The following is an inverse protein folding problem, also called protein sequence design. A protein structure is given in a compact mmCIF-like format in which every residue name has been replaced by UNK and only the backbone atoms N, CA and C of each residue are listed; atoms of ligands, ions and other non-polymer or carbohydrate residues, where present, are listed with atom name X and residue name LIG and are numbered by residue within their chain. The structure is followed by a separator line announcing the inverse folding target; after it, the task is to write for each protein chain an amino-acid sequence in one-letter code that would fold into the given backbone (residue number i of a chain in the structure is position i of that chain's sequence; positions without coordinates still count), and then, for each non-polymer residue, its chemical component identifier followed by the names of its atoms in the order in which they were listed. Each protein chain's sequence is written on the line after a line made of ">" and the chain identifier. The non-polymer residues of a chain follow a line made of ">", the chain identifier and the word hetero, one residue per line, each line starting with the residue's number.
data_IF_152379043510
#
_entry.id   IF_152379043510
#
_cell.length_a   1.000
_cell.length_b   1.000
_cell.length_c   1.000
_cell.angle_alpha   90.00
_cell.angle_beta   90.00
_cell.angle_gamma   90.00
#
_symmetry.space_group_name_H-M   'P 1'
#
loop_
_entity.id
_entity.type
_entity.pdbx_description
1 polymer ?
#
# COMPACT_ATOMS: atom_id res chain seq x y z
N UNK A 1 62.24 -71.07 -26.94
CA UNK A 1 60.88 -71.25 -26.08
C UNK A 1 60.80 -70.05 -26.09
N UNK A 2 60.03 -68.89 -26.73
CA UNK A 2 59.27 -67.46 -26.90
C UNK A 2 58.26 -67.14 -26.27
N UNK A 3 58.41 -66.38 -25.13
CA UNK A 3 57.49 -65.79 -24.36
C UNK A 3 57.22 -64.22 -24.82
N UNK A 4 55.64 -64.39 -25.70
CA UNK A 4 54.75 -63.27 -26.19
C UNK A 4 54.45 -62.77 -24.66
N UNK A 5 54.90 -60.97 -24.42
CA UNK A 5 54.42 -60.52 -23.53
C UNK A 5 53.65 -59.64 -24.33
N UNK A 6 52.21 -59.66 -23.66
CA UNK A 6 50.81 -58.73 -24.15
C UNK A 6 50.70 -57.83 -22.90
N UNK A 7 50.96 -56.04 -23.50
CA UNK A 7 50.91 -55.51 -23.11
C UNK A 7 49.20 -54.69 -23.05
N UNK A 8 48.84 -54.93 -21.50
CA UNK A 8 47.61 -54.11 -21.55
C UNK A 8 47.65 -52.85 -21.65
N UNK A 9 46.88 -52.04 -22.08
CA UNK A 9 47.10 -50.41 -22.52
C UNK A 9 45.63 -49.91 -21.62
N UNK A 10 45.80 -49.55 -20.43
CA UNK A 10 44.89 -48.96 -19.36
C UNK A 10 44.38 -47.68 -19.69
N UNK A 11 43.41 -47.37 -20.54
CA UNK A 11 43.07 -46.10 -20.61
C UNK A 11 42.14 -45.17 -19.73
N UNK A 12 42.48 -44.20 -18.87
CA UNK A 12 42.15 -43.72 -17.63
C UNK A 12 41.40 -42.75 -18.53
N UNK A 13 39.62 -43.18 -18.27
CA UNK A 13 38.93 -41.99 -18.24
C UNK A 13 38.73 -40.46 -17.19
N UNK A 14 39.49 -39.52 -17.24
CA UNK A 14 39.08 -38.49 -16.30
C UNK A 14 37.77 -37.94 -16.42
N UNK A 15 36.97 -38.87 -15.65
CA UNK A 15 35.56 -37.81 -15.73
C UNK A 15 35.29 -36.45 -14.76
N UNK A 16 35.39 -35.56 -16.09
CA UNK A 16 35.89 -34.00 -15.50
C UNK A 16 34.17 -33.96 -14.40
N UNK A 17 34.32 -34.17 -13.14
CA UNK A 17 33.17 -33.36 -12.32
C UNK A 17 33.58 -31.99 -12.31
N UNK A 18 32.52 -31.43 -12.88
CA UNK A 18 32.13 -29.71 -13.53
C UNK A 18 31.23 -30.11 -11.91
N UNK A 19 32.11 -29.40 -10.73
CA UNK A 19 31.22 -29.15 -9.44
C UNK A 19 30.22 -27.72 -9.58
N UNK A 20 29.56 -27.88 -9.85
CA UNK A 20 28.07 -27.18 -9.98
C UNK A 20 28.34 -26.39 -8.68
N UNK A 21 29.10 -24.94 -8.71
CA UNK A 21 28.95 -24.12 -7.30
C UNK A 21 27.45 -23.83 -6.92
N UNK A 22 26.95 -24.66 -6.11
CA UNK A 22 25.71 -24.32 -5.17
C UNK A 22 25.97 -22.91 -4.23
N UNK A 23 25.61 -21.92 -5.37
CA UNK A 23 25.75 -20.36 -5.13
C UNK A 23 24.66 -20.73 -3.85
N UNK A 24 24.51 -19.82 -2.74
CA UNK A 24 23.31 -19.96 -2.06
C UNK A 24 22.41 -19.07 -2.59
N UNK A 25 21.49 -18.91 -2.17
CA UNK A 25 20.52 -18.05 -2.66
C UNK A 25 20.19 -16.89 -2.36
N UNK A 26 20.44 -15.71 -2.50
CA UNK A 26 20.05 -14.21 -2.10
C UNK A 26 18.77 -14.48 -1.74
N UNK A 27 18.51 -14.19 0.08
CA UNK A 27 17.52 -14.23 0.04
C UNK A 27 16.78 -13.08 1.00
N UNK A 28 16.07 -11.85 0.96
CA UNK A 28 15.43 -10.95 2.00
C UNK A 28 13.93 -11.15 2.27
N UNK A 29 14.17 -10.57 3.93
CA UNK A 29 12.91 -10.62 4.74
C UNK A 29 12.22 -9.45 4.27
N UNK A 30 10.87 -9.79 3.74
CA UNK A 30 9.68 -9.28 3.54
C UNK A 30 8.94 -8.72 4.38
N UNK A 31 8.87 -7.65 5.48
CA UNK A 31 7.35 -7.21 6.34
C UNK A 31 6.61 -6.84 5.62
N UNK A 32 5.56 -7.43 5.64
CA UNK A 32 4.04 -7.11 5.47
C UNK A 32 3.17 -7.21 6.88
N UNK A 33 2.62 -5.91 7.41
CA UNK A 33 2.02 -6.05 8.61
C UNK A 33 0.56 -6.31 8.44
N UNK A 34 0.53 -7.41 9.48
CA UNK A 34 -1.05 -7.96 9.62
C UNK A 34 -0.93 -9.55 8.43
N UNK A 35 -2.38 -9.67 8.11
CA UNK A 35 -2.51 -11.02 7.43
C UNK A 35 -2.19 -10.49 6.15
N UNK A 36 -2.42 -11.43 5.00
CA UNK A 36 -2.70 -12.01 3.90
C UNK A 36 -4.15 -11.05 2.98
N UNK A 37 -3.80 -10.02 2.40
CA UNK A 37 -4.68 -9.29 1.69
C UNK A 37 -5.15 -8.66 0.42
N UNK A 38 -5.40 -8.20 -0.08
CA UNK A 38 -6.02 -7.87 -1.87
C UNK A 38 -4.44 -6.19 -2.03
N UNK A 39 -4.10 -5.98 -0.92
CA UNK A 39 -3.18 -4.22 -1.29
C UNK A 39 -2.09 -5.45 -0.81
N UNK A 40 -1.92 -6.85 -0.33
CA UNK A 40 -0.44 -7.01 -0.75
C UNK A 40 -0.31 -7.74 -1.78
N UNK A 41 -0.69 -7.97 -2.81
CA UNK A 41 -0.64 -8.94 -3.89
C UNK A 41 0.03 -8.41 -5.33
N UNK A 42 0.88 -6.94 -4.92
CA UNK A 42 1.90 -6.52 -5.61
C UNK A 42 3.38 -6.74 -5.17
N UNK A 43 3.32 -7.19 -3.37
CA UNK A 43 4.30 -7.97 -3.48
C UNK A 43 4.79 -9.12 -2.87
N UNK A 44 3.50 -9.87 -3.38
CA UNK A 44 3.35 -11.34 -3.86
C UNK A 44 3.82 -11.45 -4.71
N UNK A 45 3.48 -10.61 -6.18
CA UNK A 45 3.02 -10.75 -7.69
C UNK A 45 5.36 -10.28 -8.29
N UNK A 46 5.68 -9.41 -7.47
CA UNK A 46 7.20 -9.45 -7.30
C UNK A 46 7.92 -9.67 -6.69
N UNK A 47 7.42 -10.64 -5.55
CA UNK A 47 8.49 -11.84 -5.46
C UNK A 47 8.37 -12.94 -6.38
N UNK A 48 7.29 -13.82 -6.65
CA UNK A 48 7.26 -14.10 -8.23
C UNK A 48 7.91 -13.95 -9.04
N UNK A 49 7.78 -12.99 -9.60
CA UNK A 49 8.71 -12.21 -10.67
C UNK A 49 10.13 -12.35 -10.66
N UNK A 50 10.46 -11.68 -9.56
CA UNK A 50 12.19 -11.98 -9.34
C UNK A 50 12.87 -13.50 -8.55
N UNK A 51 12.33 -14.35 -8.56
CA UNK A 51 12.48 -15.84 -8.29
C UNK A 51 12.24 -16.22 -9.42
N UNK A 52 11.60 -15.78 -10.33
CA UNK A 52 11.75 -16.58 -12.03
C UNK A 52 12.55 -15.56 -13.04
N UNK A 53 12.85 -14.39 -12.78
CA UNK A 53 13.70 -13.77 -13.23
C UNK A 53 15.26 -14.47 -13.33
N UNK A 54 15.36 -14.71 -12.02
CA UNK A 54 16.71 -15.13 -11.35
C UNK A 54 16.95 -16.54 -11.71
N UNK A 55 16.21 -17.37 -11.59
CA UNK A 55 16.03 -18.61 -11.40
C UNK A 55 16.42 -18.85 -10.20
N UNK A 56 15.61 -18.60 -9.46
CA UNK A 56 15.73 -18.65 -8.23
C UNK A 56 17.29 -18.33 -7.06
N UNK A 57 18.00 -17.81 -7.54
CA UNK A 57 19.13 -17.50 -7.07
C UNK A 57 18.80 -15.85 -5.91
N UNK A 58 17.61 -15.21 -6.57
CA UNK A 58 16.89 -14.49 -5.64
C UNK A 58 16.05 -14.56 -4.90
N UNK A 59 15.54 -14.22 -3.96
CA UNK A 59 13.90 -15.12 -3.02
C UNK A 59 13.46 -13.73 -2.39
N UNK A 60 12.32 -13.45 -2.40
CA UNK A 60 11.99 -12.44 -1.26
C UNK A 60 11.15 -13.15 -0.33
N UNK A 61 11.35 -13.26 0.88
CA UNK A 61 10.74 -14.33 1.95
C UNK A 61 9.56 -13.09 2.35
N UNK A 62 8.51 -13.36 2.52
CA UNK A 62 7.27 -12.92 2.37
C UNK A 62 6.48 -13.05 3.77
N UNK A 63 6.71 -11.75 4.76
CA UNK A 63 6.32 -12.53 6.35
C UNK A 63 5.12 -11.48 6.19
N UNK A 64 3.86 -12.20 6.92
CA UNK A 64 2.54 -11.38 7.17
C UNK A 64 2.24 -11.26 9.07
N UNK A 65 2.75 -10.04 9.19
CA UNK A 65 2.78 -9.47 10.78
C UNK A 65 3.62 -10.04 11.49
N UNK A 66 4.52 -10.72 11.27
CA UNK A 66 5.78 -12.00 12.03
C UNK A 66 6.82 -11.19 12.28
N UNK A 67 7.20 -10.44 11.41
CA UNK A 67 8.46 -8.96 11.48
C UNK A 67 8.29 -8.08 12.52
N UNK A 68 7.36 -7.15 11.73
CA UNK A 68 6.55 -6.03 12.89
C UNK A 68 5.32 -5.68 12.59
N UNK A 69 5.28 -4.55 13.72
CA UNK A 69 3.45 -3.79 13.58
C UNK A 69 3.25 -3.11 12.36
N UNK A 70 2.05 -2.49 12.16
CA UNK A 70 1.92 -1.52 11.28
C UNK A 70 3.05 -0.08 11.70
N UNK A 71 3.60 0.30 12.80
CA UNK A 71 3.74 1.82 13.25
C UNK A 71 5.21 1.27 13.12
N UNK A 72 5.63 0.01 13.20
CA UNK A 72 6.83 0.00 12.95
C UNK A 72 7.97 -0.79 11.65
N UNK A 73 7.51 -0.81 10.66
CA UNK A 73 7.70 -1.32 9.56
C UNK A 73 9.15 0.21 9.16
N UNK A 74 8.90 1.37 9.44
CA UNK A 74 9.75 1.94 8.94
C UNK A 74 10.96 2.22 9.40
N UNK A 75 10.83 1.93 10.92
CA UNK A 75 11.98 1.71 11.37
C UNK A 75 12.89 0.45 11.51
N UNK A 76 12.17 -1.14 11.35
CA UNK A 76 13.09 -1.80 11.05
C UNK A 76 13.57 -1.52 9.93
N UNK A 77 13.22 -1.11 8.77
CA UNK A 77 13.98 -0.74 7.60
C UNK A 77 14.95 0.03 8.17
N UNK A 78 14.69 1.28 8.58
CA UNK A 78 15.77 1.61 9.14
C UNK A 78 17.31 1.20 9.61
N UNK A 79 17.16 0.16 10.46
CA UNK A 79 18.00 -0.99 11.33
C UNK A 79 18.53 -1.72 10.78
N UNK A 80 18.05 -1.89 9.27
CA UNK A 80 18.37 -3.01 8.56
C UNK A 80 18.01 -4.48 9.51
N UNK A 81 16.83 -4.55 9.87
CA UNK A 81 15.56 -5.73 10.68
C UNK A 81 15.49 -6.82 9.44
N UNK A 82 15.09 -5.90 8.20
CA UNK A 82 14.89 -6.84 6.98
C UNK A 82 14.92 -5.70 5.70
N UNK A 83 15.10 -6.37 4.58
CA UNK A 83 15.37 -5.61 3.28
C UNK A 83 14.31 -4.75 2.99
N UNK A 84 13.06 -5.35 2.98
CA UNK A 84 12.15 -5.12 2.54
C UNK A 84 10.62 -4.89 3.32
N UNK A 85 9.94 -3.69 3.29
CA UNK A 85 8.74 -3.60 4.02
C UNK A 85 7.47 -3.31 3.04
N UNK A 86 6.01 -2.95 3.46
CA UNK A 86 5.41 -2.48 2.95
C UNK A 86 4.52 -1.85 3.97
N UNK A 87 4.54 -0.63 4.40
CA UNK A 87 3.58 0.68 5.08
C UNK A 87 2.67 1.35 4.60
N UNK A 88 1.82 1.65 5.61
CA UNK A 88 0.62 2.72 4.84
C UNK A 88 1.21 4.06 5.82
N UNK A 89 1.36 5.05 4.85
CA UNK A 89 1.68 6.61 4.98
C UNK A 89 0.91 7.23 6.31
N UNK A 90 -0.16 7.17 6.69
CA UNK A 90 -1.11 7.97 7.51
C UNK A 90 -0.41 6.68 9.06
N UNK A 91 0.42 5.72 9.37
CA UNK A 91 0.90 5.35 10.22
C UNK A 91 2.53 6.05 10.63
N UNK A 92 2.87 6.85 9.89
CA UNK A 92 4.11 7.19 9.82
C UNK A 92 3.91 8.93 9.04
N UNK A 93 2.97 9.38 10.21
CA UNK A 93 2.82 10.76 9.23
C UNK A 93 3.88 12.05 10.09
N UNK A 94 4.27 11.88 11.22
CA UNK A 94 5.52 11.90 11.79
C UNK A 94 6.43 11.48 11.75
N UNK A 95 6.88 10.67 10.96
CA UNK A 95 8.23 10.23 10.65
C UNK A 95 8.86 10.66 9.23
N UNK A 96 7.65 10.09 8.61
CA UNK A 96 7.48 10.40 6.89
C UNK A 96 6.29 11.30 6.34
N UNK A 97 6.26 12.87 6.72
CA UNK A 97 5.35 13.76 6.55
C UNK A 97 4.80 13.83 5.17
N UNK A 98 6.38 13.89 4.10
CA UNK A 98 6.50 14.01 2.67
C UNK A 98 5.23 12.97 1.92
N UNK A 99 5.64 11.98 2.32
CA UNK A 99 3.89 10.91 1.33
C UNK A 99 2.94 10.97 1.74
N UNK A 100 2.86 11.87 2.72
CA UNK A 100 0.83 12.13 3.26
C UNK A 100 0.07 12.91 2.15
N UNK A 101 1.09 13.85 1.34
CA UNK A 101 0.58 14.44 0.19
C UNK A 101 -0.50 13.42 -0.32
N UNK A 102 0.06 12.01 -0.79
CA UNK A 102 -1.21 11.39 -1.58
C UNK A 102 -2.54 11.02 -0.84
N UNK A 103 -2.81 11.51 0.44
CA UNK A 103 -4.02 11.09 1.43
C UNK A 103 -5.02 12.29 1.09
N UNK A 104 -4.26 13.52 0.56
CA UNK A 104 -4.91 14.39 0.47
C UNK A 104 -6.20 14.44 -0.42
N UNK A 105 -7.22 15.03 -0.08
CA UNK A 105 -8.91 14.56 -0.73
C UNK A 105 -8.43 15.47 -2.04
N UNK A 106 -8.22 14.80 -3.09
CA UNK A 106 -8.13 15.25 -4.74
C UNK A 106 -9.41 15.45 -5.26
N UNK A 107 -10.48 14.89 -4.62
CA UNK A 107 -11.56 15.18 -5.35
C UNK A 107 -12.19 14.46 -6.49
N UNK A 108 -11.80 14.02 -7.11
CA UNK A 108 -11.54 13.31 -8.32
C UNK A 108 -12.06 11.72 -8.49
N UNK A 109 -12.38 11.45 -9.64
CA UNK A 109 -13.20 10.01 -9.53
C UNK A 109 -11.66 9.98 -10.65
N UNK A 110 -10.57 8.81 -10.28
CA UNK A 110 -9.28 8.69 -10.90
C UNK A 110 -9.31 7.05 -10.65
N UNK A 111 -9.35 6.13 -11.95
CA UNK A 111 -9.14 5.17 -11.85
C UNK A 111 -7.57 4.33 -11.02
N UNK A 112 -7.88 3.50 -10.42
CA UNK A 112 -7.19 2.98 -9.94
C UNK A 112 -5.46 2.73 -10.18
N UNK A 113 -5.13 2.65 -11.64
CA UNK A 113 -4.24 2.55 -12.66
C UNK A 113 -3.97 4.09 -12.90
N UNK A 114 -4.44 4.91 -13.18
CA UNK A 114 -3.96 6.56 -13.21
C UNK A 114 -3.02 6.45 -11.80
N UNK A 115 -3.86 6.56 -10.72
CA UNK A 115 -3.60 6.85 -9.05
C UNK A 115 -2.19 6.04 -9.03
N UNK A 116 -1.88 4.94 -9.68
CA UNK A 116 -0.92 4.50 -9.88
C UNK A 116 0.68 5.30 -10.20
N UNK A 117 0.24 5.51 -11.31
CA UNK A 117 1.13 6.24 -11.98
C UNK A 117 1.30 7.61 -11.59
N UNK A 118 0.08 8.30 -10.99
CA UNK A 118 0.65 9.35 -10.02
C UNK A 118 1.50 9.16 -8.83
N UNK A 119 1.26 8.11 -8.36
CA UNK A 119 1.81 7.92 -7.07
C UNK A 119 3.27 7.66 -7.10
N UNK A 120 3.28 6.83 -8.50
CA UNK A 120 4.64 6.16 -8.59
C UNK A 120 5.89 7.48 -9.14
N UNK A 121 4.94 8.81 -9.56
CA UNK A 121 5.70 9.83 -10.00
C UNK A 121 6.41 10.93 -8.71
N UNK A 122 5.04 11.21 -7.69
CA UNK A 122 5.36 11.71 -6.21
C UNK A 122 6.43 11.00 -5.68
N UNK A 123 6.37 9.76 -5.66
CA UNK A 123 7.48 8.86 -5.06
C UNK A 123 9.19 9.46 -5.68
N UNK A 124 9.25 9.72 -7.24
CA UNK A 124 10.28 10.18 -7.47
C UNK A 124 10.71 11.54 -7.26
N UNK A 125 9.89 11.88 -6.44
CA UNK A 125 10.29 13.91 -6.29
C UNK A 125 11.05 13.94 -5.36
N UNK A 126 11.65 14.61 -5.35
CA UNK A 126 13.10 14.71 -4.54
C UNK A 126 12.78 15.29 -2.91
N UNK A 127 11.57 16.24 -2.75
CA UNK A 127 11.59 16.31 -1.51
C UNK A 127 11.26 14.67 -0.82
N UNK A 128 10.57 14.10 -1.81
CA UNK A 128 9.66 12.63 -0.79
C UNK A 128 11.43 11.64 -0.65
N UNK A 129 11.90 11.98 -2.09
CA UNK A 129 12.68 11.02 -1.61
C UNK A 129 14.12 11.61 -0.40
N UNK A 130 14.18 12.47 -0.36
CA UNK A 130 15.01 13.05 0.81
C UNK A 130 14.45 12.97 2.12
N UNK A 131 13.29 12.92 2.37
CA UNK A 131 12.47 12.47 3.66
C UNK A 131 13.22 10.79 4.04
N UNK A 132 12.69 10.38 2.77
CA UNK A 132 12.26 8.77 3.63
C UNK A 132 14.52 8.55 3.47
N UNK A 133 15.24 9.15 2.36
CA UNK A 133 16.61 8.83 2.91
C UNK A 133 16.74 8.94 4.31
N UNK A 134 16.36 9.66 5.12
CA UNK A 134 16.85 10.16 6.32
C UNK A 134 16.46 8.69 7.31
N UNK A 135 15.81 7.62 6.94
CA UNK A 135 15.28 6.18 7.17
C UNK A 135 15.87 5.20 6.42
N UNK A 136 17.53 5.37 5.73
CA UNK A 136 17.63 4.62 5.07
C UNK A 136 16.86 3.75 4.38
N UNK A 137 15.63 4.57 3.84
CA UNK A 137 14.66 3.88 3.19
C UNK A 137 14.67 4.23 1.71
N UNK A 138 14.71 3.30 0.44
CA UNK A 138 14.28 3.60 -0.76
C UNK A 138 12.60 3.42 -1.37
N UNK A 139 11.74 4.45 -1.76
CA UNK A 139 10.54 3.59 -2.20
C UNK A 139 11.36 3.17 -3.65
N UNK A 140 10.41 1.68 -3.44
CA UNK A 140 10.45 0.61 -4.45
C UNK A 140 9.12 0.71 -5.66
N UNK A 141 7.74 0.69 -5.18
CA UNK A 141 6.68 1.16 -5.50
C UNK A 141 5.81 1.44 -4.56
N UNK A 142 4.57 2.05 -5.30
CA UNK A 142 3.37 2.27 -4.28
C UNK A 142 2.74 1.30 -4.85
N UNK A 143 1.71 1.49 -3.79
CA UNK A 143 0.29 0.57 -3.24
C UNK A 143 -0.57 1.38 -3.73
N UNK A 144 -1.14 1.39 -4.57
CA UNK A 144 -2.27 2.68 -4.92
C UNK A 144 -3.45 2.19 -4.35
N UNK A 145 -4.82 2.64 -3.25
CA UNK A 145 -5.86 2.35 -3.01
C UNK A 145 -6.87 2.86 -3.79
N UNK A 146 -8.05 2.41 -4.46
CA UNK A 146 -9.08 3.25 -4.47
C UNK A 146 -10.14 4.03 -3.67
N UNK A 147 -10.61 4.90 -3.76
CA UNK A 147 -11.47 5.77 -3.21
C UNK A 147 -12.17 4.94 -1.60
N UNK A 148 -11.80 5.54 -0.51
CA UNK A 148 -12.70 5.31 0.40
C UNK A 148 -14.02 5.69 0.39
N UNK A 149 -14.47 4.53 0.65
CA UNK A 149 -16.23 4.50 1.61
C UNK A 149 -16.83 3.78 2.69
N UNK A 150 -17.43 4.71 3.46
CA UNK A 150 -17.71 4.75 4.71
C UNK A 150 -18.87 3.64 4.44
N UNK A 151 -18.90 2.43 5.97
CA UNK A 151 -19.67 1.44 6.18
C UNK A 151 -20.34 2.05 7.39
N UNK A 152 -21.23 2.22 8.01
CA UNK A 152 -21.71 2.46 9.28
C UNK A 152 -22.96 1.67 9.77
N UNK A 153 -22.92 1.81 11.09
CA UNK A 153 -23.90 1.05 11.59
C UNK A 153 -25.09 1.91 12.46
N UNK A 154 -25.25 2.79 12.45
CA UNK A 154 -26.01 3.88 12.52
C UNK A 154 -27.09 4.34 11.63
N UNK A 155 -27.68 5.15 11.63
CA UNK A 155 -29.24 5.65 10.61
C UNK A 155 -28.45 5.94 9.34
N UNK A 156 -28.87 5.85 8.10
CA UNK A 156 -29.01 6.30 7.45
C UNK A 156 -28.82 7.83 6.96
N UNK A 157 -27.47 8.40 6.43
CA UNK A 157 -27.63 8.96 6.19
C UNK A 157 -28.62 10.17 5.39
N UNK A 158 -29.41 11.24 5.42
CA UNK A 158 -30.10 11.93 4.53
C UNK A 158 -29.65 13.36 4.48
N UNK A 159 -28.44 13.70 4.94
CA UNK A 159 -27.97 14.63 4.58
C UNK A 159 -26.20 15.18 5.14
N UNK A 160 -25.63 16.06 4.74
CA UNK A 160 -24.09 16.01 5.07
C UNK A 160 -24.42 16.65 7.00
N UNK A 161 -25.37 17.13 7.39
CA UNK A 161 -25.45 17.38 8.58
C UNK A 161 -25.14 16.46 9.60
N UNK A 162 -25.37 14.91 9.06
CA UNK A 162 -25.61 13.92 9.92
C UNK A 162 -24.66 13.08 10.09
N UNK A 163 -23.36 13.70 9.66
CA UNK A 163 -21.73 13.35 10.01
C UNK A 163 -21.99 14.17 11.15
N UNK A 164 -22.56 15.20 12.43
CA UNK A 164 -22.30 15.41 13.26
C UNK A 164 -22.16 14.58 14.26
N UNK A 165 -21.39 14.29 15.32
CA UNK A 165 -20.66 13.57 16.52
C UNK A 165 -20.78 12.07 15.64
N UNK A 166 -20.67 11.47 14.51
CA UNK A 166 -20.87 10.23 14.37
C UNK A 166 -19.17 10.07 14.54
N UNK A 167 -19.05 8.95 15.19
CA UNK A 167 -17.58 8.21 15.67
C UNK A 167 -17.13 7.76 14.82
N UNK A 168 -16.55 8.37 13.54
CA UNK A 168 -15.31 7.38 12.29
C UNK A 168 -14.13 6.84 12.81
N UNK A 169 -13.95 6.01 12.09
CA UNK A 169 -12.28 5.35 11.79
C UNK A 169 -11.71 5.94 10.67
N UNK A 170 -10.93 6.57 10.43
CA UNK A 170 -10.36 6.62 9.01
C UNK A 170 -9.00 7.57 8.74
N UNK A 171 -8.70 7.52 7.82
CA UNK A 171 -7.23 8.16 7.80
C UNK A 171 -7.02 9.13 7.48
N UNK A 172 -6.46 10.39 7.71
CA UNK A 172 -6.32 11.43 8.14
C UNK A 172 -6.64 12.97 7.29
N UNK A 173 -6.87 12.37 6.17
CA UNK A 173 -7.36 13.12 4.76
C UNK A 173 -8.47 13.44 4.61
N UNK A 174 -9.31 12.01 4.80
CA UNK A 174 -10.30 12.12 4.68
C UNK A 174 -10.89 12.71 6.11
N UNK A 175 -10.63 12.43 7.02
CA UNK A 175 -11.09 12.87 8.65
C UNK A 175 -11.37 13.67 9.01
N UNK A 176 -10.00 14.62 8.27
CA UNK A 176 -9.96 16.15 8.07
C UNK A 176 -11.35 16.76 7.39
N UNK A 177 -11.70 15.97 6.19
CA UNK A 177 -13.27 17.00 5.78
C UNK A 177 -14.56 16.29 6.48
N UNK A 178 -14.33 15.27 7.07
CA UNK A 178 -15.36 14.49 7.43
C UNK A 178 -15.91 15.36 9.21
N UNK A 179 -14.67 15.80 9.81
CA UNK A 179 -14.31 16.54 11.08
C UNK A 179 -15.02 17.95 10.62
N UNK A 180 -14.93 18.24 9.82
CA UNK A 180 -15.88 19.58 9.39
C UNK A 180 -17.13 19.85 9.32
N UNK A 181 -17.63 18.35 9.20
CA UNK A 181 -18.95 17.96 9.19
C UNK A 181 -19.23 17.55 10.55
N UNK A 182 -18.81 17.69 11.51
CA UNK A 182 -18.80 17.39 12.75
C UNK A 182 -18.27 15.96 13.25
N UNK A 183 -18.05 14.85 12.42
CA UNK A 183 -17.91 13.77 12.88
C UNK A 183 -16.54 13.56 14.16
N UNK A 184 -16.52 12.63 14.50
CA UNK A 184 -15.43 12.67 15.65
C UNK A 184 -14.66 11.27 15.32
N UNK A 185 -13.23 11.82 15.00
CA UNK A 185 -11.96 11.09 14.70
C UNK A 185 -11.64 10.23 16.13
N UNK A 186 -12.06 8.74 15.49
CA UNK A 186 -12.01 7.90 16.61
C UNK A 186 -11.03 6.96 16.13
N UNK A 187 -9.84 6.72 16.61
CA UNK A 187 -8.57 5.72 16.53
C UNK A 187 -8.88 4.16 17.12
N UNK A 188 -9.08 3.49 16.04
CA UNK A 188 -9.14 1.85 16.44
C UNK A 188 -8.25 1.14 15.75
N UNK A 189 -7.32 -0.01 16.59
CA UNK A 189 -6.89 -1.10 15.87
C UNK A 189 -7.17 -1.66 14.77
N UNK A 190 -6.70 -1.95 13.63
CA UNK A 190 -7.52 -2.63 12.29
C UNK A 190 -8.29 -3.96 12.60
N UNK A 191 -7.87 -4.89 12.98
CA UNK A 191 -8.14 -5.99 13.65
C UNK A 191 -9.28 -5.99 14.60
N UNK A 192 -9.98 -4.71 15.28
CA UNK A 192 -10.88 -4.69 15.86
C UNK A 192 -11.86 -3.74 16.00
N UNK A 193 -11.82 -3.18 14.30
CA UNK A 193 -13.22 -2.51 13.61
C UNK A 193 -13.94 -3.23 14.09
N UNK A 194 -14.52 -4.84 13.47
CA UNK A 194 -15.41 -4.88 13.08
C UNK A 194 -16.35 -5.22 14.97
N UNK A 195 -15.67 -5.57 15.69
CA UNK A 195 -15.95 -5.54 17.01
C UNK A 195 -16.39 -3.92 17.76
N UNK A 196 -15.59 -3.41 17.27
CA UNK A 196 -15.73 -1.71 17.86
C UNK A 196 -17.11 -1.46 17.25
N UNK A 197 -17.24 -1.34 16.04
CA UNK A 197 -18.46 -1.09 15.70
C UNK A 197 -19.58 -1.91 16.04
N UNK A 198 -19.60 -3.22 16.24
CA UNK A 198 -20.54 -4.44 17.28
C UNK A 198 -20.94 -3.62 18.23
N UNK A 199 -19.90 -3.26 18.95
CA UNK A 199 -20.03 -2.57 20.71
C UNK A 199 -20.22 -0.98 21.09
N UNK A 200 -20.21 -0.44 19.64
CA UNK A 200 -20.85 0.61 19.57
C UNK A 200 -19.54 2.32 20.03
N UNK A 201 -18.12 1.55 19.85
CA UNK A 201 -16.70 1.93 20.20
C UNK A 201 -17.02 2.94 19.30
N UNK A 202 -17.14 2.34 18.05
CA UNK A 202 -17.45 3.24 17.14
C UNK A 202 -18.43 3.23 16.18
N UNK A 203 -19.10 4.24 15.39
CA UNK A 203 -20.37 4.23 14.42
C UNK A 203 -19.74 3.75 13.30
N UNK A 204 -18.80 4.26 12.45
CA UNK A 204 -18.55 4.03 11.09
C UNK A 204 -16.91 3.41 10.62
N UNK A 205 -16.88 3.19 9.61
CA UNK A 205 -15.26 2.79 9.19
C UNK A 205 -15.45 3.36 7.71
N UNK A 206 -14.14 4.40 7.78
CA UNK A 206 -14.07 4.23 6.29
C UNK A 206 -12.72 3.75 6.33
N UNK A 207 -12.89 2.87 4.52
CA UNK A 207 -12.20 1.89 4.08
C UNK A 207 -11.89 1.93 2.44
N UNK A 208 -10.99 1.22 1.83
CA UNK A 208 -11.09 0.68 0.75
C UNK A 208 -11.58 -0.78 0.75
N UNK A 209 -12.22 -0.77 -0.56
CA UNK A 209 -13.40 -2.07 -0.33
C UNK A 209 -12.56 -3.49 0.49
N UNK A 210 -10.78 -3.73 0.45
CA UNK A 210 -10.35 -4.97 0.69
C UNK A 210 -10.28 -5.09 2.08
N UNK A 211 -10.58 -3.97 2.48
CA UNK A 211 -10.19 -3.59 4.01
C UNK A 211 -11.45 -3.78 4.62
N UNK A 212 -12.51 -3.27 3.92
CA UNK A 212 -13.94 -3.58 4.51
C UNK A 212 -14.32 -5.23 4.79
N UNK A 213 -14.20 -5.96 3.46
CA UNK A 213 -13.66 -7.05 3.64
C UNK A 213 -12.59 -8.16 4.37
N UNK A 214 -11.53 -7.42 4.91
CA UNK A 214 -10.60 -8.12 5.73
C UNK A 214 -11.40 -8.09 7.24
N UNK A 215 -11.99 -7.02 7.51
CA UNK A 215 -12.51 -6.80 9.07
C UNK A 215 -13.97 -6.79 9.57
N UNK A 216 -14.62 -7.25 7.82
CA UNK A 216 -16.04 -8.14 8.05
C UNK A 216 -16.83 -7.09 8.34
N UNK A 217 -16.45 -5.49 8.45
CA UNK A 217 -17.00 -4.38 8.56
C UNK A 217 -18.66 -4.23 7.88
N UNK A 218 -19.04 -4.47 6.73
CA UNK A 218 -19.95 -4.74 6.54
C UNK A 218 -21.28 -5.67 6.88
N UNK A 219 -20.71 -6.32 7.69
CA UNK A 219 -21.56 -7.84 8.52
C UNK A 219 -22.24 -7.14 9.78
N UNK A 220 -21.38 -5.84 10.23
CA UNK A 220 -22.15 -5.46 11.30
C UNK A 220 -22.88 -3.40 10.48
N UNK A 221 -22.77 -3.53 9.34
CA UNK A 221 -23.22 -2.40 8.94
C UNK A 221 -24.77 -2.44 8.55
N UNK A 222 -25.28 -1.15 8.23
CA UNK A 222 -26.95 -0.43 8.08
C UNK A 222 -26.31 0.44 7.03
N UNK A 223 -26.05 0.84 6.18
CA UNK A 223 -25.26 1.72 5.16
C UNK A 223 -24.01 2.08 4.67
N UNK A 224 -24.22 2.09 3.05
CA UNK A 224 -22.40 2.42 2.83
C UNK A 224 -22.66 3.74 2.00
N UNK A 225 -21.67 4.12 2.09
CA UNK A 225 -21.29 5.81 0.83
C UNK A 225 -20.90 5.12 -0.52
N UNK A 226 -21.19 5.32 -1.63
CA UNK A 226 -20.81 4.78 -2.55
C UNK A 226 -19.76 5.82 -3.81
N UNK A 227 -19.86 7.21 -2.85
CA UNK A 227 -19.24 8.28 -4.29
C UNK A 227 -18.59 9.27 -3.00
N UNK A 228 -17.75 9.01 -1.67
CA UNK A 228 -17.54 9.83 -1.06
C UNK A 228 -16.46 10.30 -1.66
N UNK A 229 -15.59 10.19 -2.30
CA UNK A 229 -14.53 10.80 -3.28
C UNK A 229 -13.72 11.51 -2.47
N UNK A 230 -13.12 10.98 -1.38
CA UNK A 230 -12.34 12.20 -0.19
C UNK A 230 -11.26 11.44 -0.22
N UNK A 231 -10.39 10.93 -1.26
CA UNK A 231 -9.48 10.20 -1.85
C UNK A 231 -9.68 8.06 -1.12
N UNK A 232 -7.66 8.40 -0.78
CA UNK A 232 -7.81 7.32 -0.13
C UNK A 232 -6.36 7.29 0.50
N UNK A 233 -5.97 6.00 1.40
CA UNK A 233 -4.36 5.96 1.55
C UNK A 233 -3.45 5.11 0.92
N UNK A 234 -2.11 5.44 1.16
CA UNK A 234 -1.22 4.33 0.15
C UNK A 234 -0.29 4.01 0.82
N UNK A 235 -0.26 2.48 0.73
CA UNK A 235 0.70 1.73 1.44
C UNK A 235 1.79 1.46 0.82
N UNK A 236 2.56 2.13 0.17
CA UNK A 236 4.04 1.86 -0.17
C UNK A 236 5.23 1.23 0.22
N UNK A 237 5.92 -0.12 -0.87
CA UNK A 237 6.85 -0.77 -0.56
C UNK A 237 8.12 0.44 -0.48
N UNK A 238 8.85 -0.17 0.40
CA UNK A 238 10.09 0.35 1.07
C UNK A 238 11.31 -0.84 0.78
N UNK A 239 12.41 -0.04 0.20
CA UNK A 239 13.38 -1.05 0.38
C UNK A 239 14.83 -0.37 1.49
N UNK A 240 15.50 -1.01 2.01
CA UNK A 240 16.49 -0.92 2.81
C UNK A 240 17.62 -0.32 1.71
N UNK A 241 18.16 0.81 2.00
CA UNK A 241 19.05 1.69 0.45
C UNK A 241 20.09 1.12 0.41
N UNK A 242 21.02 0.27 1.86
CA UNK A 242 21.91 -0.27 1.60
C UNK A 242 21.96 -1.77 1.65
N UNK A 243 20.89 -2.03 1.97
CA UNK A 243 20.78 -3.98 1.35
C UNK A 243 20.31 -3.57 -0.38
N UNK A 244 19.96 -2.33 -0.64
CA UNK A 244 19.35 -2.11 -2.58
C UNK A 244 21.16 -2.60 -3.32
N UNK A 245 22.04 -1.38 -2.82
CA UNK A 245 23.26 -1.31 -3.16
C UNK A 245 24.00 -2.43 -3.21
N UNK A 246 23.96 -2.74 -2.08
CA UNK A 246 24.36 -4.33 -2.06
C UNK A 246 23.82 -5.27 -2.82
N UNK A 247 23.31 -5.33 -3.36
CA UNK A 247 22.70 -6.35 -4.57
C UNK A 247 23.57 -6.80 -5.82
N UNK A 248 23.69 -7.83 -5.89
CA UNK A 248 24.75 -8.26 -7.67
C UNK A 248 24.15 -7.22 -8.49
N UNK A 249 24.55 -6.56 -9.18
CA UNK A 249 23.82 -5.97 -10.06
C UNK A 249 22.62 -6.98 -10.98
N UNK A 250 22.64 -8.15 -11.07
CA UNK A 250 21.53 -8.46 -12.16
C UNK A 250 20.35 -9.29 -11.04
N UNK A 251 20.25 -9.09 -9.92
CA UNK A 251 19.04 -9.20 -8.64
C UNK A 251 18.59 -7.94 -8.56
N UNK A 252 19.19 -7.30 -8.68
CA UNK A 252 19.04 -5.56 -8.55
C UNK A 252 18.05 -5.30 -9.49
N UNK A 253 18.34 -5.10 -11.05
CA UNK A 253 17.77 -5.24 -12.09
C UNK A 253 16.62 -6.10 -12.15
N UNK A 254 16.78 -7.49 -11.88
CA UNK A 254 15.42 -8.31 -11.94
C UNK A 254 14.04 -7.32 -11.15
N UNK A 255 14.79 -6.82 -9.75
CA UNK A 255 14.09 -6.59 -8.88
C UNK A 255 13.34 -5.34 -9.45
N UNK A 256 14.33 -4.21 -9.85
CA UNK A 256 13.82 -3.14 -10.43
C UNK A 256 12.92 -3.11 -11.29
N UNK A 257 13.47 -3.80 -12.30
CA UNK A 257 12.61 -4.55 -13.80
C UNK A 257 11.62 -5.35 -13.72
N UNK A 258 10.45 -5.49 -12.44
CA UNK A 258 9.49 -6.80 -12.07
C UNK A 258 8.66 -5.55 -11.34
N UNK A 259 8.68 -4.13 -11.21
CA UNK A 259 8.12 -3.11 -10.57
C UNK A 259 6.56 -2.91 -11.28
N UNK A 260 7.03 -2.72 -12.51
CA UNK A 260 5.68 -2.12 -13.19
C UNK A 260 4.73 -3.20 -13.60
N UNK A 261 5.50 -4.28 -13.66
CA UNK A 261 4.57 -5.92 -14.11
C UNK A 261 3.73 -6.32 -12.78
N UNK A 262 4.37 -6.12 -12.27
CA UNK A 262 3.79 -6.50 -10.60
C UNK A 262 2.88 -5.39 -10.12
N UNK A 263 3.17 -3.87 -10.67
CA UNK A 263 1.71 -3.24 -10.10
C UNK A 263 0.79 -3.42 -11.31
N UNK A 264 1.12 -3.59 -12.47
CA UNK A 264 0.19 -3.64 -13.19
C UNK A 264 -0.86 -4.63 -12.89
N UNK A 265 -0.34 -5.86 -13.31
CA UNK A 265 -0.90 -7.67 -12.22
C UNK A 265 -2.30 -6.59 -10.62
N UNK A 266 -1.46 -5.94 -9.97
CA UNK A 266 -2.17 -5.98 -9.08
C UNK A 266 -3.22 -4.85 -8.76
N UNK A 267 -3.28 -4.12 -9.86
CA UNK A 267 -4.24 -2.80 -10.41
C UNK A 267 -5.08 -3.58 -10.68
N UNK A 268 -5.16 -4.40 -12.03
CA UNK A 268 -5.79 -5.74 -12.72
C UNK A 268 -6.56 -6.14 -11.68
N UNK A 269 -6.08 -7.46 -10.73
CA UNK A 269 -6.58 -8.52 -9.77
C UNK A 269 -7.44 -6.94 -8.92
N UNK A 270 -6.94 -6.40 -8.39
CA UNK A 270 -8.29 -5.73 -7.83
C UNK A 270 -9.20 -4.79 -7.96
N UNK A 271 -9.26 -4.23 -9.30
CA UNK A 271 -10.16 -3.77 -10.01
C UNK A 271 -11.46 -4.99 -10.31
N UNK A 272 -10.90 -6.17 -10.74
CA UNK A 272 -12.01 -7.41 -11.62
C UNK A 272 -12.41 -8.40 -10.26
N UNK A 273 -11.14 -8.79 -9.34
CA UNK A 273 -11.80 -9.19 -8.14
C UNK A 273 -12.32 -8.68 -6.87
N UNK A 274 -11.52 -7.68 -5.70
CA UNK A 274 -11.44 -7.33 -4.64
C UNK A 274 -13.15 -6.22 -4.99
N UNK A 275 -12.79 -5.08 -5.84
CA UNK A 275 -13.87 -4.25 -6.15
C UNK A 275 -15.34 -4.86 -5.95
N UNK A 276 -15.48 -5.95 -6.96
CA UNK A 276 -16.85 -6.31 -7.10
C UNK A 276 -17.20 -7.14 -5.99
N UNK A 277 -16.33 -8.43 -5.61
CA UNK A 277 -16.56 -9.17 -4.43
C UNK A 277 -16.98 -7.72 -3.10
N UNK A 278 -16.93 -6.98 -2.68
CA UNK A 278 -17.46 -6.23 -2.01
C UNK A 278 -18.40 -5.76 -2.00
N UNK A 279 -18.50 -5.05 -3.57
CA UNK A 279 -20.24 -4.70 -3.92
C UNK A 279 -21.18 -5.98 -3.88
N UNK A 280 -20.93 -7.12 -4.41
CA UNK A 280 -21.59 -8.23 -4.00
C UNK A 280 -22.17 -8.33 -2.38
N UNK A 281 -20.81 -8.41 -1.58
CA UNK A 281 -20.90 -8.41 -0.03
C UNK A 281 -22.06 -7.19 0.19
N UNK A 282 -21.37 -6.18 -0.17
CA UNK A 282 -23.06 -5.12 0.94
C UNK A 282 -24.14 -5.23 0.15
N UNK A 283 -24.27 -5.90 -1.00
CA UNK A 283 -25.54 -5.77 -1.68
C UNK A 283 -26.34 -7.36 -1.07
N UNK A 284 -25.68 -8.61 -0.78
CA UNK A 284 -26.22 -9.94 -0.04
C UNK A 284 -26.40 -9.76 1.14
N UNK A 285 -25.37 -8.34 1.61
CA UNK A 285 -26.10 -8.30 3.66
C UNK A 285 -26.61 -6.97 3.63
N UNK A 286 -27.42 -6.69 2.29
CA UNK A 286 -28.18 -5.28 2.35
C UNK A 286 -28.31 -4.13 2.92
N UNK A 287 -27.21 -4.13 2.80
CA UNK A 287 -26.84 -2.79 3.55
C UNK A 287 -27.55 -1.37 2.51
N UNK A 288 -28.17 -0.12 2.72
CA UNK A 288 -28.65 1.03 2.10
C UNK A 288 -27.43 1.66 1.48
N UNK A 289 -27.64 1.76 0.34
CA UNK A 289 -26.10 2.62 -0.42
C UNK A 289 -26.63 4.06 -0.44
N UNK A 290 -25.76 4.82 0.17
CA UNK A 290 -25.92 6.30 0.52
C UNK A 290 -25.31 6.63 -0.58
N UNK A 291 -25.78 7.87 -1.45
CA UNK A 291 -24.45 8.12 -2.64
C UNK A 291 -25.25 9.71 -2.43
N UNK A 292 -24.09 10.83 -2.52
CA UNK A 292 -24.36 12.04 -2.17
C UNK A 292 -24.74 13.00 -3.64
N UNK A 293 -25.75 13.69 -3.69
CA UNK A 293 -26.30 14.57 -4.51
C UNK A 293 -24.51 15.30 -5.21
N UNK A 294 -25.05 16.54 -6.30
CA UNK A 294 -23.93 17.14 -6.94
C UNK A 294 -23.60 18.15 -6.18
N UNK A 295 -24.58 18.56 -5.61
CA UNK A 295 -24.93 19.57 -4.25
C UNK A 295 -23.80 19.10 -3.06
N UNK A 296 -23.90 18.23 -2.60
CA UNK A 296 -23.35 17.42 -1.79
C UNK A 296 -21.77 17.53 -1.86
N UNK A 297 -21.49 16.74 -3.01
CA UNK A 297 -20.15 16.33 -3.41
C UNK A 297 -19.60 17.94 -4.03
N UNK A 298 -19.87 18.84 -4.10
CA UNK A 298 -19.39 20.36 -4.49
C UNK A 298 -19.38 20.55 -3.17
N UNK A 299 -19.98 20.35 -1.94
CA UNK A 299 -19.81 21.14 -0.18
C UNK A 299 -18.83 20.32 0.39
N UNK A 300 -18.59 18.88 0.06
CA UNK A 300 -17.27 18.43 0.31
C UNK A 300 -16.20 18.66 -0.61
N UNK A 301 -16.24 19.00 -1.70
CA UNK A 301 -14.60 19.19 -2.78
C UNK A 301 -14.30 20.99 -1.98
N UNK A 302 -15.19 21.50 -1.35
CA UNK A 302 -15.10 22.94 -0.83
C UNK A 302 -14.35 23.04 0.28
N UNK A 303 -14.66 21.67 1.45
CA UNK A 303 -14.24 21.33 2.41
C UNK A 303 -13.29 20.55 2.62
N UNK A 304 -12.73 19.93 1.67
CA UNK A 304 -11.58 19.45 1.04
C UNK A 304 -10.08 20.50 0.82
N UNK A 305 -10.87 21.44 0.41
CA UNK A 305 -9.58 22.92 0.16
C UNK A 305 -9.04 23.22 1.06
N UNK A 306 -10.10 23.15 2.13
CA UNK A 306 -9.70 23.68 3.25
C UNK A 306 -8.55 22.52 4.10
N UNK A 307 -8.67 21.27 3.95
CA UNK A 307 -8.00 20.51 4.29
C UNK A 307 -6.44 20.12 3.82
N UNK A 308 -6.55 20.84 2.23
CA UNK A 308 -5.40 20.98 1.86
C UNK A 308 -4.25 21.84 2.48
N UNK A 309 -5.41 23.29 2.13
CA UNK A 309 -4.24 24.52 2.72
C UNK A 309 -3.71 24.04 4.12
N UNK A 310 -4.46 23.44 4.93
CA UNK A 310 -4.46 22.88 6.97
C UNK A 310 -3.10 21.76 6.76
N UNK A 311 -2.87 20.95 5.43
CA UNK A 311 -1.67 20.20 5.51
C UNK A 311 -0.30 21.19 4.95
N UNK A 312 -0.26 22.21 3.77
CA UNK A 312 0.53 23.06 3.68
C UNK A 312 0.76 23.84 5.15
N UNK A 313 0.14 24.41 5.03
CA UNK A 313 0.44 24.97 6.57
C UNK A 313 0.92 24.33 7.65
N UNK A 314 0.71 23.04 7.86
CA UNK A 314 1.24 22.21 8.53
C UNK A 314 2.90 21.81 8.59
N UNK A 315 3.04 21.61 7.53
CA UNK A 315 4.16 20.97 7.17
C UNK A 315 5.43 22.25 6.80
N UNK A 316 4.86 23.55 6.47
CA UNK A 316 5.68 24.35 5.53
C UNK A 316 6.96 24.97 6.40
N UNK A 317 7.16 24.43 7.56
CA UNK A 317 8.50 24.60 8.26
C UNK A 317 9.58 23.18 8.56
N UNK A 318 9.09 22.10 8.06
CA UNK A 318 9.66 21.02 7.46
C UNK A 318 10.51 20.58 6.26
N UNK A 319 9.58 20.96 5.50
CA UNK A 319 9.91 20.99 3.77
C UNK A 319 9.03 22.29 3.22
N UNK A 320 9.57 21.76 1.55
CA UNK A 320 8.49 22.86 0.70
C UNK A 320 7.48 22.23 0.92
N UNK A 321 6.45 21.99 1.36
CA UNK A 321 4.77 21.71 1.38
C UNK A 321 3.83 22.28 0.03
N UNK A 322 4.15 23.37 -0.45
CA UNK A 322 3.54 23.97 -1.17
C UNK A 322 3.72 23.32 -2.31
N UNK A 323 5.18 23.65 -2.77
CA UNK A 323 5.51 22.60 -3.83
C UNK A 323 5.27 21.63 -4.22
N UNK A 324 5.75 20.35 -2.97
CA UNK A 324 5.44 18.87 -3.21
C UNK A 324 3.77 19.23 -3.31
N UNK A 325 2.89 19.73 -2.91
CA UNK A 325 1.28 19.59 -2.77
C UNK A 325 1.15 20.07 -4.58
N UNK A 326 1.91 21.36 -5.58
CA UNK A 326 1.20 21.70 -6.83
C UNK A 326 1.66 21.11 -7.35
N UNK A 327 2.77 20.11 -6.83
CA UNK A 327 2.97 19.21 -7.70
C UNK A 327 2.07 18.05 -7.52
N UNK A 328 1.67 17.66 -7.10
CA UNK A 328 0.89 16.30 -7.07
C UNK A 328 -0.58 16.75 -7.20
N UNK A 329 -1.21 18.05 -7.04
CA UNK A 329 -1.84 18.34 -7.61
C UNK A 329 -2.28 18.44 -9.04
N UNK A 330 -1.02 18.88 -9.63
CA UNK A 330 -1.07 18.84 -11.14
C UNK A 330 -1.08 17.73 -11.56
N UNK A 331 -0.19 16.33 -11.29
CA UNK A 331 -0.28 15.04 -11.60
C UNK A 331 -1.90 14.83 -11.66
N UNK A 332 -3.06 15.17 -10.55
CA UNK A 332 -3.82 14.87 -10.85
C UNK A 332 -5.19 15.73 -11.45
N UNK A 333 -4.97 16.90 -11.87
CA UNK A 333 -5.41 17.74 -13.05
C UNK A 333 -5.03 17.40 -14.49
N UNK A 334 -4.33 16.25 -14.83
CA UNK A 334 -3.52 15.79 -16.13
C UNK A 334 -5.24 15.29 -16.44
N UNK A 335 -5.20 14.91 -17.82
CA UNK A 335 -6.12 13.99 -18.09
C UNK A 335 -5.61 12.96 -18.55
#
# INVERSE_FOLDING_TARGET
>A
MKLKGTALLTTLILSGFVASEVHAATEWNVSLWGKRRAFTENVEKLAELVEAKTNGEFKLNISYGGLSKARENLDGISFGAFEMAQFCSFYHSDKNPTITVTELPFSKDVSLARVSEIYSQVFKHPIVVKDLARWNATLLMPTPLPQYNIVSKGDVLKSLDDFEGLRVRGPGGIMGVLGKLGAVKTGVPFAEVRQSMDSGVIDAASFAPHAHLATNSYKVGNWATTNLNLGSANCPVVVNTEALEMLKPAHRDALLGSVDEALAYYVENYDQNTTGKYEMAVKEQGLNMVTFTPEQTEELNKLSESVRQEWIAKYKGKFDAQTLFDYTAGLFAEK
#
